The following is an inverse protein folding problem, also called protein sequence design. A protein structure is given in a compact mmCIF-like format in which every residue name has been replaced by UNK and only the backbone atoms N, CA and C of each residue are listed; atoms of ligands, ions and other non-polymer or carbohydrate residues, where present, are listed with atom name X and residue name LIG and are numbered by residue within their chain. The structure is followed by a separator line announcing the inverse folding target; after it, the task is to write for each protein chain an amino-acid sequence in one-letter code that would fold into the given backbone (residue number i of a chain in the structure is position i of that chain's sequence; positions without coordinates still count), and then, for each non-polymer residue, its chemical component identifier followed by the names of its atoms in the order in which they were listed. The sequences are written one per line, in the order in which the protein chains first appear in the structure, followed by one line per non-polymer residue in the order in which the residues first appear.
data_IF_935283434612
#
_entry.id   IF_935283434612
#
_cell.length_a   1.000
_cell.length_b   1.000
_cell.length_c   1.000
_cell.angle_alpha   90.00
_cell.angle_beta   90.00
_cell.angle_gamma   90.00
#
_symmetry.space_group_name_H-M   'P 1'
#
loop_
_entity.id
_entity.type
_entity.pdbx_description
1 polymer ?
#
# COMPACT_ATOMS: atom_id res chain seq x y z
N UNK A 1 11.26 13.77 -44.82
CA UNK A 1 11.79 14.36 -43.76
C UNK A 1 10.93 14.41 -42.97
N UNK A 2 10.75 13.47 -41.60
CA UNK A 2 10.10 13.71 -40.62
C UNK A 2 10.53 14.95 -39.63
N UNK A 3 9.66 15.64 -39.20
CA UNK A 3 9.61 16.39 -38.07
C UNK A 3 9.72 16.35 -36.99
N UNK A 4 11.20 16.53 -36.42
CA UNK A 4 11.12 16.13 -34.51
C UNK A 4 10.61 17.26 -33.57
N UNK A 5 9.17 16.75 -33.44
CA UNK A 5 8.94 17.32 -32.42
C UNK A 5 8.08 16.91 -31.19
N UNK A 6 8.53 16.94 -29.92
CA UNK A 6 8.05 16.02 -28.98
C UNK A 6 9.55 16.40 -27.52
N UNK A 7 10.81 16.52 -27.97
CA UNK A 7 11.73 16.23 -26.88
C UNK A 7 11.36 17.37 -25.96
N UNK A 8 11.35 18.26 -26.10
CA UNK A 8 10.95 19.17 -25.17
C UNK A 8 10.41 19.24 -24.28
N UNK A 9 8.59 19.02 -23.93
CA UNK A 9 7.57 18.71 -24.06
C UNK A 9 7.98 17.09 -22.88
N UNK A 10 8.30 16.46 -23.26
CA UNK A 10 8.88 15.57 -22.51
C UNK A 10 10.07 15.68 -21.40
N UNK A 11 11.04 16.67 -21.53
CA UNK A 11 12.40 16.91 -20.77
C UNK A 11 11.68 17.71 -19.61
N UNK A 12 10.74 19.13 -20.01
CA UNK A 12 9.93 19.44 -18.94
C UNK A 12 9.08 18.44 -18.03
N UNK A 13 8.24 17.56 -18.86
CA UNK A 13 7.61 16.95 -17.67
C UNK A 13 8.20 16.08 -16.90
N UNK A 14 9.74 15.72 -17.30
CA UNK A 14 10.48 14.92 -16.38
C UNK A 14 11.33 15.80 -15.40
N UNK A 15 11.36 16.95 -15.37
CA UNK A 15 12.20 18.42 -14.95
C UNK A 15 10.77 18.10 -13.45
N UNK A 16 9.95 18.47 -13.78
CA UNK A 16 9.00 18.69 -12.85
C UNK A 16 9.17 17.61 -11.88
N UNK A 17 8.96 16.23 -12.40
CA UNK A 17 8.86 15.12 -11.38
C UNK A 17 9.95 14.90 -10.89
N UNK A 18 11.24 15.49 -11.11
CA UNK A 18 12.69 15.11 -10.57
C UNK A 18 12.65 16.63 -8.98
N UNK A 19 12.21 17.74 -9.22
CA UNK A 19 11.71 18.71 -8.60
C UNK A 19 11.25 18.64 -6.93
N UNK A 20 9.97 17.55 -7.28
CA UNK A 20 8.89 17.30 -6.62
C UNK A 20 9.42 16.37 -5.43
N UNK A 21 10.71 15.81 -5.56
CA UNK A 21 11.15 14.14 -4.66
C UNK A 21 12.42 15.06 -4.07
N UNK A 22 13.17 15.77 -4.52
CA UNK A 22 13.93 16.78 -3.64
C UNK A 22 14.03 17.75 -2.73
N UNK A 23 12.69 17.40 -2.47
CA UNK A 23 11.81 18.53 -1.31
C UNK A 23 11.88 17.82 -0.01
N UNK A 24 11.95 16.16 -0.16
CA UNK A 24 12.05 15.03 0.81
C UNK A 24 12.92 15.04 1.49
N UNK A 25 14.18 14.84 0.90
CA UNK A 25 15.74 14.06 1.58
C UNK A 25 16.42 15.69 1.71
N UNK A 26 16.53 16.23 3.19
CA UNK A 26 17.06 16.80 3.90
C UNK A 26 17.38 16.74 5.41
N UNK A 27 17.20 15.71 6.04
CA UNK A 27 17.10 15.72 7.39
C UNK A 27 17.79 14.68 7.87
N UNK A 28 18.92 14.83 7.97
CA UNK A 28 20.64 14.44 8.87
C UNK A 28 20.39 15.15 10.26
N UNK A 29 19.94 14.73 11.27
CA UNK A 29 21.03 14.01 12.21
C UNK A 29 21.00 15.52 13.46
N UNK A 30 21.17 14.56 14.71
CA UNK A 30 21.14 14.22 15.14
C UNK A 30 20.42 15.05 16.53
N UNK A 31 20.45 14.21 18.13
CA UNK A 31 20.87 14.12 19.33
C UNK A 31 19.65 13.14 20.00
N UNK A 32 20.34 11.99 20.60
CA UNK A 32 20.23 11.53 22.10
C UNK A 32 19.88 12.50 23.05
N UNK A 33 19.18 12.11 23.65
CA UNK A 33 19.23 12.38 25.37
C UNK A 33 17.86 12.25 26.12
N UNK A 34 18.16 10.99 26.92
CA UNK A 34 17.23 10.50 28.17
C UNK A 34 17.35 11.54 29.24
N UNK A 35 16.00 11.64 29.89
CA UNK A 35 15.99 12.23 30.79
C UNK A 35 14.14 12.42 31.61
N UNK A 36 13.87 12.12 32.54
CA UNK A 36 13.00 11.83 33.54
C UNK A 36 13.10 13.36 34.34
N UNK A 37 11.97 14.16 34.63
CA UNK A 37 12.07 14.32 36.08
C UNK A 37 10.42 15.54 36.18
N UNK A 38 9.39 15.38 37.15
CA UNK A 38 8.35 16.01 37.59
C UNK A 38 8.96 17.19 37.95
N UNK A 39 7.79 17.84 38.63
CA UNK A 39 8.12 19.16 39.55
C UNK A 39 8.01 20.50 39.01
N UNK A 40 7.54 21.40 39.50
CA UNK A 40 6.77 22.84 38.70
C UNK A 40 8.09 23.75 39.34
N UNK A 41 7.65 24.69 37.93
CA UNK A 41 8.21 25.82 38.10
C UNK A 41 7.65 27.37 37.38
N UNK A 42 7.00 28.25 37.14
CA UNK A 42 6.39 29.14 36.63
C UNK A 42 7.53 30.14 35.71
N UNK A 43 7.15 30.27 34.31
CA UNK A 43 7.43 30.89 33.30
C UNK A 43 6.72 31.32 33.00
N UNK A 44 6.56 32.39 32.52
CA UNK A 44 5.25 33.07 31.36
C UNK A 44 5.60 32.81 30.47
N UNK A 45 4.36 32.14 29.59
CA UNK A 45 3.90 32.41 28.20
C UNK A 45 3.18 33.17 27.40
N UNK A 46 3.30 34.00 27.23
CA UNK A 46 2.76 34.97 26.31
C UNK A 46 1.97 34.31 25.21
N UNK A 47 0.63 34.91 25.68
CA UNK A 47 -0.18 34.92 24.77
C UNK A 47 -0.01 35.34 23.17
N UNK A 48 0.77 34.29 22.24
CA UNK A 48 0.82 35.13 21.08
C UNK A 48 -0.62 34.96 20.60
N UNK A 49 -1.03 36.04 20.07
CA UNK A 49 -2.69 35.70 19.10
C UNK A 49 -2.63 35.38 17.80
N UNK A 50 -3.19 34.12 18.00
CA UNK A 50 -2.97 33.58 16.66
C UNK A 50 -3.62 34.88 15.64
N UNK A 51 -2.86 35.96 15.39
CA UNK A 51 -3.35 36.53 14.04
C UNK A 51 -3.77 35.75 12.78
N UNK A 52 -5.36 36.29 12.42
CA UNK A 52 -5.44 35.66 11.33
C UNK A 52 -4.64 36.39 10.24
N UNK A 53 -3.40 36.13 9.92
CA UNK A 53 -2.74 36.12 8.82
C UNK A 53 -3.55 35.24 7.63
N UNK A 54 -4.01 35.92 6.63
CA UNK A 54 -4.12 35.74 5.23
C UNK A 54 -3.38 34.28 4.79
N UNK A 55 -4.06 33.16 4.47
CA UNK A 55 -3.06 32.51 4.04
C UNK A 55 -2.86 32.61 2.78
N UNK A 56 -1.36 32.33 2.34
CA UNK A 56 -0.81 32.27 1.03
C UNK A 56 -1.24 31.62 0.02
N UNK A 57 -1.54 32.14 -1.43
CA UNK A 57 -2.41 31.16 -2.45
C UNK A 57 -1.31 29.39 -2.36
N UNK A 58 -0.07 29.82 -2.46
CA UNK A 58 0.74 28.53 -1.91
C UNK A 58 0.05 27.49 -0.88
N UNK A 59 -0.10 27.91 0.18
CA UNK A 59 -0.18 27.60 1.40
C UNK A 59 -1.79 26.73 1.08
N UNK A 60 -2.61 27.60 0.51
CA UNK A 60 -3.75 27.05 -0.14
C UNK A 60 -3.82 26.15 -0.70
N UNK A 61 -2.61 25.84 -2.02
CA UNK A 61 -2.80 25.04 -2.68
C UNK A 61 -2.35 23.40 -2.24
N UNK A 62 -1.34 23.66 -1.45
CA UNK A 62 -0.75 22.49 -0.93
C UNK A 62 -1.77 21.84 0.14
N UNK A 63 -2.66 22.95 0.95
CA UNK A 63 -3.77 22.36 1.83
C UNK A 63 -4.92 21.86 0.99
N UNK A 64 -5.13 22.21 -0.21
CA UNK A 64 -6.01 21.44 -1.22
C UNK A 64 -5.89 20.09 -2.10
N UNK A 65 -4.15 20.16 -2.07
CA UNK A 65 -3.74 18.75 -2.70
C UNK A 65 -3.71 17.97 -1.75
N UNK A 66 -3.28 18.14 -0.08
CA UNK A 66 -3.68 17.32 1.03
C UNK A 66 -5.01 16.49 0.89
N UNK A 67 -6.24 17.65 0.75
CA UNK A 67 -7.55 16.70 0.31
C UNK A 67 -7.75 16.09 -0.78
N UNK A 68 -6.52 15.93 -1.59
CA UNK A 68 -6.41 15.43 -2.85
C UNK A 68 -6.29 13.86 -2.89
N UNK A 69 -5.07 14.12 -1.90
CA UNK A 69 -5.01 12.49 -1.38
C UNK A 69 -5.60 11.50 -0.50
N UNK A 70 -6.77 11.04 -1.32
CA UNK A 70 -7.36 10.15 -0.15
C UNK A 70 -7.10 8.73 0.09
N UNK A 71 -6.93 8.12 1.45
CA UNK A 71 -6.99 6.36 1.51
C UNK A 71 -7.48 5.54 0.86
N UNK A 72 -7.58 5.10 0.22
CA UNK A 72 -8.49 3.73 -0.21
C UNK A 72 -9.75 3.66 0.75
N UNK A 73 -9.50 3.36 2.20
CA UNK A 73 -10.39 3.26 2.74
C UNK A 73 -11.13 4.37 3.37
N UNK A 74 -11.46 6.30 2.61
CA UNK A 74 -11.56 7.09 2.72
C UNK A 74 -12.59 7.39 1.49
N UNK A 75 -11.88 6.34 0.11
CA UNK A 75 -12.73 6.12 -0.81
C UNK A 75 -13.50 5.37 -0.85
N UNK A 76 -13.24 4.39 0.05
CA UNK A 76 -14.56 3.12 -0.47
C UNK A 76 -15.92 4.04 1.32
N UNK A 77 -15.44 4.85 1.81
CA UNK A 77 -16.77 5.22 2.94
C UNK A 77 -17.33 6.10 2.17
N UNK A 78 -16.80 7.04 1.45
CA UNK A 78 -17.64 7.95 0.60
C UNK A 78 -18.43 7.25 -0.68
N UNK A 79 -17.84 6.32 -1.55
CA UNK A 79 -18.63 5.71 -2.67
C UNK A 79 -19.87 5.10 -1.63
N UNK A 80 -19.82 5.03 -0.39
CA UNK A 80 -21.73 4.50 -0.13
C UNK A 80 -21.57 3.17 -0.31
N UNK A 81 -20.95 2.31 -0.86
CA UNK A 81 -21.39 0.82 -1.85
C UNK A 81 -22.59 -0.01 -0.70
N UNK A 82 -22.75 0.04 0.35
CA UNK A 82 -23.67 -0.42 0.98
C UNK A 82 -24.86 -0.05 0.52
N UNK A 83 -25.28 1.31 0.35
CA UNK A 83 -26.25 2.03 -0.25
C UNK A 83 -27.16 1.54 -1.85
N UNK A 84 -25.99 1.27 -2.53
CA UNK A 84 -26.16 0.52 -3.90
C UNK A 84 -27.36 -0.83 -3.88
N UNK A 85 -28.23 -0.54 -5.42
CA UNK A 85 -29.18 -1.88 -4.94
C UNK A 85 -28.42 -3.19 -4.94
N UNK A 86 -29.14 -4.46 -4.93
CA UNK A 86 -28.24 -5.92 -5.35
C UNK A 86 -27.86 -5.77 -6.44
N UNK A 87 -28.51 -5.76 -7.53
CA UNK A 87 -28.05 -5.94 -9.10
C UNK A 87 -26.60 -5.56 -9.27
N UNK A 88 -26.14 -4.13 -8.68
CA UNK A 88 -25.42 -3.56 -8.89
C UNK A 88 -23.68 -3.92 -8.42
N UNK A 89 -22.56 -4.57 -9.13
CA UNK A 89 -21.76 -4.97 -8.68
C UNK A 89 -20.86 -3.82 -8.37
N UNK A 90 -20.08 -4.27 -6.78
CA UNK A 90 -19.35 -3.42 -6.08
C UNK A 90 -18.25 -4.02 -5.32
N UNK A 91 -17.28 -3.17 -4.63
CA UNK A 91 -16.24 -3.95 -4.40
C UNK A 91 -16.41 -4.88 -2.98
N UNK A 92 -17.39 -5.18 -2.35
CA UNK A 92 -18.19 -5.83 -1.58
C UNK A 92 -18.91 -6.70 -1.77
N UNK A 93 -19.57 -6.56 -3.04
CA UNK A 93 -19.94 -7.70 -3.80
C UNK A 93 -19.58 -8.91 -4.83
N UNK A 94 -18.10 -8.22 -5.44
CA UNK A 94 -17.46 -9.23 -6.01
C UNK A 94 -17.18 -10.18 -5.48
N UNK A 95 -17.72 -11.14 -4.54
CA UNK A 95 -17.25 -12.17 -3.85
C UNK A 95 -17.55 -12.94 -4.99
N UNK A 96 -16.35 -14.14 -5.60
CA UNK A 96 -16.55 -15.20 -6.29
C UNK A 96 -17.09 -15.88 -5.38
N UNK A 97 -18.30 -16.37 -6.33
CA UNK A 97 -19.17 -17.56 -5.71
C UNK A 97 -18.56 -18.86 -5.18
N UNK A 98 -19.72 -19.96 -4.53
CA UNK A 98 -19.57 -20.80 -3.69
C UNK A 98 -18.29 -21.56 -4.99
N UNK A 99 -17.12 -22.34 -4.63
CA UNK A 99 -16.16 -22.81 -5.51
C UNK A 99 -17.74 -23.96 -6.11
N UNK A 100 -17.04 -23.81 -7.42
CA UNK A 100 -18.20 -25.39 -8.06
C UNK A 100 -16.78 -26.29 -7.53
N UNK A 101 -18.20 -27.61 -7.31
CA UNK A 101 -17.86 -28.98 -6.45
C UNK A 101 -17.21 -29.68 -7.57
N UNK A 102 -17.21 -29.55 -9.01
CA UNK A 102 -16.76 -30.42 -9.93
C UNK A 102 -15.75 -30.36 -10.33
N UNK A 103 -14.73 -30.23 -9.93
CA UNK A 103 -13.55 -30.09 -10.47
C UNK A 103 -12.24 -29.26 -9.61
N UNK A 104 -12.17 -30.10 -8.29
CA UNK A 104 -10.94 -29.29 -7.71
C UNK A 104 -9.82 -30.32 -8.21
N UNK A 105 -8.89 -29.11 -9.04
CA UNK A 105 -7.63 -29.52 -9.66
C UNK A 105 -6.87 -29.65 -8.79
N UNK A 106 -5.83 -30.21 -8.63
CA UNK A 106 -4.79 -30.61 -7.41
C UNK A 106 -3.40 -30.24 -8.42
N UNK A 107 -2.48 -29.30 -8.02
CA UNK A 107 -1.72 -28.39 -8.44
C UNK A 107 -0.53 -28.69 -7.52
N UNK A 108 0.89 -28.80 -7.84
CA UNK A 108 2.14 -28.76 -7.53
C UNK A 108 2.41 -27.10 -6.82
N UNK A 109 2.76 -27.28 -5.60
CA UNK A 109 3.18 -26.16 -4.89
C UNK A 109 4.43 -25.63 -5.56
N UNK A 110 5.23 -25.99 -6.31
CA UNK A 110 6.95 -25.76 -5.89
C UNK A 110 6.61 -25.85 -7.78
N UNK A 111 5.54 -25.92 -8.70
CA UNK A 111 5.99 -26.06 -10.38
C UNK A 111 4.95 -25.91 -11.08
N UNK A 112 3.93 -26.11 -10.44
CA UNK A 112 2.26 -25.51 -10.81
C UNK A 112 1.82 -26.71 -11.67
N UNK A 113 2.22 -27.83 -11.97
CA UNK A 113 2.00 -29.29 -12.91
C UNK A 113 0.80 -29.71 -11.71
N UNK A 114 0.18 -30.95 -12.22
CA UNK A 114 -0.58 -31.16 -11.75
C UNK A 114 -0.15 -32.74 -10.66
N UNK A 115 -0.43 -32.50 -9.20
CA UNK A 115 -0.06 -33.09 -8.20
C UNK A 115 -0.51 -34.24 -7.78
N UNK A 116 0.30 -35.60 -8.24
CA UNK A 116 -0.51 -36.95 -7.48
C UNK A 116 0.04 -37.32 -5.90
N UNK A 117 0.89 -36.44 -5.23
CA UNK A 117 1.15 -36.45 -4.19
C UNK A 117 0.86 -35.51 -2.92
N UNK A 118 0.80 -35.99 -1.50
CA UNK A 118 0.31 -34.86 -0.56
C UNK A 118 1.52 -34.95 0.63
N UNK A 119 1.75 -34.19 1.44
CA UNK A 119 2.63 -34.14 2.34
C UNK A 119 2.03 -34.38 3.38
N UNK A 120 2.40 -35.55 4.23
CA UNK A 120 1.59 -36.16 4.98
C UNK A 120 1.99 -35.04 6.61
N UNK A 121 2.97 -34.14 6.53
CA UNK A 121 3.48 -33.30 7.50
C UNK A 121 2.67 -31.76 7.53
N UNK A 122 2.17 -31.11 6.11
CA UNK A 122 1.50 -30.32 5.79
C UNK A 122 0.51 -29.62 5.05
N UNK A 123 0.23 -30.93 4.38
CA UNK A 123 -1.09 -31.47 3.63
C UNK A 123 -1.25 -30.89 2.04
N UNK A 124 -0.07 -29.87 2.03
CA UNK A 124 0.65 -29.36 0.50
C UNK A 124 0.73 -30.41 -0.52
N UNK A 125 0.64 -30.29 -1.96
CA UNK A 125 0.50 -31.32 -2.83
C UNK A 125 2.43 -30.50 -3.74
N UNK A 126 2.70 -32.04 -4.32
CA UNK A 126 3.66 -31.97 -4.92
C UNK A 126 3.78 -32.78 -6.30
N UNK A 127 4.52 -33.17 -7.48
CA UNK A 127 4.53 -33.75 -8.51
C UNK A 127 5.62 -35.16 -8.44
N UNK A 128 6.42 -34.61 -8.03
CA UNK A 128 7.68 -35.98 -8.01
C UNK A 128 8.47 -35.57 -6.76
N UNK A 129 9.03 -36.65 -6.39
CA UNK A 129 10.35 -36.76 -5.49
C UNK A 129 11.80 -35.31 -5.72
N UNK A 130 11.63 -34.80 -7.00
CA UNK A 130 12.38 -33.29 -6.63
C UNK A 130 11.48 -32.17 -6.48
N UNK A 131 10.62 -32.45 -6.50
CA UNK A 131 9.53 -31.50 -5.69
C UNK A 131 9.46 -31.21 -4.43
N UNK A 132 9.49 -32.49 -3.68
CA UNK A 132 9.46 -33.08 -2.65
C UNK A 132 10.60 -32.64 -1.81
N UNK A 133 11.19 -32.73 -2.32
CA UNK A 133 12.51 -31.98 -1.68
C UNK A 133 12.70 -30.75 -1.82
N UNK A 134 12.25 -29.74 -2.43
CA UNK A 134 12.71 -28.34 -2.59
C UNK A 134 11.09 -28.31 -1.23
N UNK A 135 10.08 -28.70 -1.31
CA UNK A 135 8.59 -28.61 -0.94
C UNK A 135 9.37 -28.65 0.87
N UNK A 136 10.11 -29.81 0.91
CA UNK A 136 10.35 -30.26 2.73
C UNK A 136 11.70 -29.30 2.90
N UNK A 137 12.26 -28.29 2.07
CA UNK A 137 13.34 -27.46 2.68
C UNK A 137 13.03 -25.85 2.36
N UNK A 138 12.05 -25.48 1.81
CA UNK A 138 11.55 -24.39 1.77
C UNK A 138 9.84 -23.94 2.15
N UNK A 139 9.14 -25.16 2.13
CA UNK A 139 7.39 -24.66 1.75
C UNK A 139 7.30 -25.51 2.64
N UNK A 140 7.60 -26.64 3.35
CA UNK A 140 6.64 -27.77 4.18
C UNK A 140 6.58 -27.06 5.77
N UNK A 141 5.33 -26.27 6.12
CA UNK A 141 4.76 -25.59 7.40
C UNK A 141 4.36 -26.73 8.00
N UNK A 142 4.46 -27.00 9.13
CA UNK A 142 3.86 -28.01 10.08
C UNK A 142 2.36 -28.12 9.88
N UNK A 143 1.57 -27.16 10.14
CA UNK A 143 0.09 -26.84 9.89
C UNK A 143 -0.09 -25.53 9.25
N UNK A 144 -0.46 -25.98 8.22
CA UNK A 144 -1.46 -25.13 7.16
C UNK A 144 -2.37 -25.26 7.06
N UNK A 145 -3.87 -25.23 7.72
CA UNK A 145 -4.79 -26.01 7.67
C UNK A 145 -6.10 -24.79 7.53
#
# INVERSE_FOLDING_TARGET
MIPAFGAGAAIARLEALENDYTGMETVEAVHDDEASLDDDDDVYIQKKQKGTKRKTRQAKALENARKATRNFLELLHEANLEALPPHVPSYLRAAVGPPSSTCRRHFCTVCGFTSNYTCGKCGMRFCSIRCQKIHDDTRCLKFVA
#
